data_IF_233291824067
#
_entry.id   IF_233291824067
#
_cell.length_a   1.000
_cell.length_b   1.000
_cell.length_c   1.000
_cell.angle_alpha   90.00
_cell.angle_beta   90.00
_cell.angle_gamma   90.00
#
_symmetry.space_group_name_H-M   'P 1'
#
loop_
_entity.id
_entity.type
_entity.pdbx_description
1 polymer ?
#
# COMPACT_ATOMS: atom_id res chain seq x y z
N UNK A 1 -2.03 10.50 9.65
CA UNK A 1 -1.73 10.30 11.24
C UNK A 1 -1.30 8.96 11.45
N UNK A 2 -1.06 7.85 10.26
CA UNK A 2 -0.65 6.57 10.38
C UNK A 2 1.03 6.49 10.24
N UNK A 3 1.13 7.76 9.64
CA UNK A 3 2.81 7.43 10.02
C UNK A 3 3.39 7.75 11.40
N UNK A 4 2.99 8.62 11.87
CA UNK A 4 3.76 8.41 13.29
C UNK A 4 3.75 6.84 14.15
N UNK A 5 2.90 6.26 14.11
CA UNK A 5 3.13 4.84 14.66
C UNK A 5 4.08 4.24 14.10
N UNK A 6 4.39 4.16 13.03
CA UNK A 6 5.59 3.45 12.01
C UNK A 6 6.93 4.24 12.31
N UNK A 7 7.24 5.23 12.30
CA UNK A 7 8.28 6.18 12.70
C UNK A 7 8.63 6.12 13.84
N UNK A 8 7.93 5.45 15.04
CA UNK A 8 8.28 4.92 16.33
C UNK A 8 9.12 3.88 16.23
N UNK A 9 8.68 2.96 15.27
CA UNK A 9 9.93 1.84 15.64
C UNK A 9 11.22 1.69 15.01
N UNK A 10 11.46 3.05 14.40
CA UNK A 10 12.93 3.55 14.13
C UNK A 10 13.57 4.17 15.07
N UNK A 11 15.17 3.59 15.13
CA UNK A 11 16.38 3.87 16.37
C UNK A 11 16.51 5.49 15.66
N UNK A 12 16.91 6.28 14.82
CA UNK A 12 16.85 7.54 14.32
C UNK A 12 16.09 7.87 13.12
N UNK A 13 15.38 8.93 13.50
CA UNK A 13 14.48 9.68 12.84
C UNK A 13 13.87 11.22 13.17
N UNK A 14 13.62 11.67 11.99
CA UNK A 14 12.84 13.70 12.30
C UNK A 14 11.94 13.33 11.23
N UNK A 15 11.23 14.03 11.97
CA UNK A 15 9.92 14.79 11.26
C UNK A 15 9.57 16.26 11.12
N UNK A 16 9.57 16.52 9.92
CA UNK A 16 8.99 17.83 9.82
C UNK A 16 7.75 18.10 8.91
N UNK A 17 6.98 18.97 9.61
CA UNK A 17 6.24 19.56 8.74
C UNK A 17 5.64 21.03 9.17
N UNK A 18 4.77 20.98 7.94
CA UNK A 18 3.72 22.26 8.21
C UNK A 18 2.40 22.10 8.33
N UNK A 19 1.79 22.68 9.18
CA UNK A 19 0.86 22.67 9.73
C UNK A 19 -0.45 23.42 9.58
N UNK A 20 -1.40 23.14 8.86
CA UNK A 20 -2.30 24.27 8.32
C UNK A 20 -3.57 24.38 9.63
N UNK A 21 -3.88 25.14 10.47
CA UNK A 21 -5.07 24.84 11.20
C UNK A 21 -6.20 26.10 10.60
N UNK A 22 -7.41 25.71 10.54
CA UNK A 22 -8.30 26.36 9.91
C UNK A 22 -9.50 26.69 11.45
N UNK A 23 -9.31 28.21 12.14
CA UNK A 23 -10.24 28.17 13.38
C UNK A 23 -11.44 28.13 12.89
N UNK A 24 -12.26 27.12 13.63
CA UNK A 24 -13.55 27.10 13.15
C UNK A 24 -14.59 28.03 13.50
N UNK A 25 -14.25 28.88 14.45
CA UNK A 25 -15.24 30.16 14.65
C UNK A 25 -14.71 31.72 13.56
N UNK A 26 -13.42 31.72 13.41
CA UNK A 26 -13.46 32.80 12.82
C UNK A 26 -12.95 32.53 11.28
N UNK A 27 -12.85 31.02 10.72
CA UNK A 27 -12.30 30.75 9.63
C UNK A 27 -10.74 31.16 9.63
N UNK A 28 -10.01 31.62 10.02
CA UNK A 28 -8.73 31.93 10.03
C UNK A 28 -7.76 30.73 9.68
N UNK A 29 -6.72 30.68 9.01
CA UNK A 29 -5.84 30.44 8.64
C UNK A 29 -4.63 30.46 9.45
N UNK A 30 -3.86 29.51 10.95
CA UNK A 30 -2.92 29.46 11.09
C UNK A 30 -1.79 28.59 10.24
N UNK A 31 -0.63 28.95 10.47
CA UNK A 31 0.65 28.12 9.51
C UNK A 31 1.60 27.37 10.47
N UNK A 32 1.75 26.58 10.99
CA UNK A 32 2.85 26.78 11.95
C UNK A 32 3.73 25.22 11.96
N UNK A 33 5.07 25.57 12.18
CA UNK A 33 5.93 24.41 11.95
C UNK A 33 5.58 23.65 12.90
N UNK A 34 6.24 22.37 12.75
CA UNK A 34 5.80 20.83 13.78
C UNK A 34 6.85 20.10 13.39
N UNK A 35 8.27 19.91 15.07
CA UNK A 35 9.13 19.05 14.39
C UNK A 35 9.28 18.15 15.72
N UNK A 36 9.31 16.86 15.07
CA UNK A 36 9.72 15.41 16.34
C UNK A 36 11.10 15.00 15.64
N UNK A 37 11.53 14.36 16.97
CA UNK A 37 13.00 13.86 16.65
C UNK A 37 12.70 12.45 17.56
N UNK A 38 13.88 11.74 17.59
CA UNK A 38 13.34 10.24 18.02
C UNK A 38 13.69 10.74 19.44
N UNK A 39 13.97 11.36 19.95
CA UNK A 39 14.30 12.02 21.46
C UNK A 39 13.01 12.39 22.12
N UNK A 40 11.77 13.01 21.42
CA UNK A 40 10.87 13.24 21.77
C UNK A 40 9.97 12.56 22.78
N UNK A 41 10.52 10.83 23.08
CA UNK A 41 10.06 10.71 24.34
C UNK A 41 8.61 10.00 23.89
N UNK A 42 8.20 10.09 22.68
CA UNK A 42 6.61 9.05 22.37
C UNK A 42 7.42 7.54 22.07
N UNK A 43 6.47 6.87 22.29
CA UNK A 43 6.31 5.39 22.51
C UNK A 43 4.82 5.03 21.54
N UNK A 44 5.77 3.96 20.72
CA UNK A 44 4.33 3.33 20.16
C UNK A 44 3.93 2.11 21.10
N UNK A 45 2.66 2.10 21.20
CA UNK A 45 1.83 1.12 21.78
C UNK A 45 1.74 -0.26 21.02
N UNK A 46 2.10 0.11 19.98
CA UNK A 46 1.68 -1.45 18.60
C UNK A 46 2.77 -1.80 19.34
N UNK A 47 2.91 -3.29 19.12
CA UNK A 47 3.93 -4.36 18.99
C UNK A 47 4.65 -4.14 17.68
N UNK A 48 6.22 -4.47 17.64
CA UNK A 48 7.37 -4.63 16.65
C UNK A 48 6.78 -5.88 16.13
N UNK A 49 6.14 -5.90 14.80
CA UNK A 49 5.70 -6.95 14.26
C UNK A 49 5.20 -6.30 12.67
N UNK A 50 4.53 -7.33 12.41
CA UNK A 50 4.11 -7.30 10.78
C UNK A 50 3.04 -6.81 10.87
N UNK A 51 2.95 -5.41 10.99
CA UNK A 51 1.30 -4.83 10.88
C UNK A 51 1.01 -4.85 9.46
N UNK A 52 -0.41 -5.17 9.17
CA UNK A 52 -1.06 -5.05 7.44
C UNK A 52 -1.99 -3.73 7.74
N UNK A 53 -2.02 -3.10 6.58
CA UNK A 53 -2.52 -2.27 6.31
C UNK A 53 -4.32 -3.01 6.22
N UNK A 54 -4.39 -4.09 5.94
CA UNK A 54 -5.92 -4.48 5.68
C UNK A 54 -5.72 -5.91 6.43
N UNK A 55 -6.79 -6.49 6.88
CA UNK A 55 -7.12 -7.99 7.36
C UNK A 55 -6.93 -8.77 6.03
N UNK A 56 -7.35 -8.56 4.91
CA UNK A 56 -6.86 -9.01 3.40
C UNK A 56 -5.55 -9.38 3.44
N UNK A 57 -4.40 -8.16 3.72
CA UNK A 57 -3.31 -8.60 3.44
C UNK A 57 -2.39 -9.72 4.31
N UNK A 58 -2.73 -9.40 5.70
CA UNK A 58 -2.76 -10.25 6.86
C UNK A 58 -3.01 -11.71 6.37
N UNK A 59 -4.65 -11.62 5.92
CA UNK A 59 -5.05 -13.27 5.65
C UNK A 59 -4.13 -14.03 4.21
N UNK A 60 -3.88 -13.15 3.30
CA UNK A 60 -3.00 -13.61 2.28
C UNK A 60 -1.49 -13.99 2.66
N UNK A 61 -1.03 -13.24 3.15
CA UNK A 61 0.42 -13.33 3.78
C UNK A 61 0.65 -15.14 5.22
N UNK A 62 -1.15 -15.12 5.43
CA UNK A 62 -1.34 -16.11 6.31
C UNK A 62 -0.86 -17.33 5.49
N UNK A 63 -1.60 -17.43 4.41
CA UNK A 63 -1.87 -18.41 3.23
C UNK A 63 -0.47 -18.51 2.45
N UNK A 64 0.32 -17.69 2.17
CA UNK A 64 1.65 -17.74 1.57
C UNK A 64 2.49 -18.65 2.67
N UNK A 65 2.48 -18.24 3.48
CA UNK A 65 3.69 -19.10 4.53
C UNK A 65 3.28 -20.46 4.97
N UNK A 66 2.10 -20.99 4.80
CA UNK A 66 1.66 -21.93 4.30
C UNK A 66 1.79 -23.35 3.30
N UNK A 67 2.15 -22.41 2.06
CA UNK A 67 2.26 -22.68 0.73
C UNK A 67 3.89 -23.01 0.60
N UNK A 68 3.80 -24.34 0.07
CA UNK A 68 5.09 -25.06 -0.71
C UNK A 68 5.63 -24.51 -1.88
N UNK A 69 6.40 -23.44 -2.09
CA UNK A 69 6.75 -22.44 -3.05
C UNK A 69 8.13 -22.03 -3.08
N UNK A 70 8.79 -21.81 -4.07
CA UNK A 70 9.89 -21.32 -3.69
C UNK A 70 9.83 -19.94 -4.02
N UNK A 71 8.79 -19.11 -4.11
CA UNK A 71 8.46 -17.92 -4.32
C UNK A 71 9.05 -17.42 -2.70
N UNK A 72 9.43 -16.11 -2.28
CA UNK A 72 9.47 -15.56 -1.53
C UNK A 72 8.32 -14.52 -1.37
N UNK A 73 7.94 -14.06 -0.35
CA UNK A 73 6.67 -12.85 0.01
C UNK A 73 7.41 -12.07 0.74
N UNK A 74 7.22 -10.55 0.07
CA UNK A 74 8.02 -9.55 0.86
C UNK A 74 7.07 -8.57 1.09
N UNK A 75 7.19 -7.66 2.09
CA UNK A 75 6.16 -6.48 2.27
C UNK A 75 7.02 -5.49 2.30
N UNK A 76 6.39 -4.47 1.54
CA UNK A 76 6.44 -3.21 1.44
C UNK A 76 7.54 -3.23 1.23
N UNK A 77 8.53 -3.63 0.22
CA UNK A 77 10.53 -3.40 0.36
C UNK A 77 10.57 -2.24 -0.85
N UNK A 78 9.69 -1.71 -1.39
CA UNK A 78 9.75 -1.21 -2.85
C UNK A 78 8.87 0.06 -2.72
N UNK A 79 9.33 0.93 -3.03
CA UNK A 79 8.86 2.45 -3.79
C UNK A 79 8.93 2.69 -4.92
N UNK A 80 7.98 2.62 -5.55
CA UNK A 80 7.19 3.04 -6.68
C UNK A 80 7.63 4.34 -6.84
N UNK A 81 8.64 5.05 -7.61
CA UNK A 81 8.56 6.33 -7.75
C UNK A 81 7.56 6.59 -9.26
N UNK A 82 6.42 7.65 -8.61
CA UNK A 82 5.68 8.22 -10.20
C UNK A 82 5.94 9.79 -10.15
N UNK A 83 5.50 10.24 -11.37
CA UNK A 83 5.59 11.49 -11.30
C UNK A 83 4.75 12.26 -10.65
N UNK A 84 5.12 13.08 -9.85
CA UNK A 84 4.63 14.16 -8.79
C UNK A 84 3.67 12.65 -7.48
N UNK A 85 4.55 12.04 -7.23
CA UNK A 85 3.79 10.80 -6.38
C UNK A 85 4.72 9.55 -5.86
N UNK A 86 4.50 8.68 -4.87
CA UNK A 86 5.02 7.41 -4.72
C UNK A 86 3.60 6.58 -4.62
N UNK A 87 4.24 5.49 -5.13
CA UNK A 87 3.29 4.09 -4.99
C UNK A 87 4.20 3.23 -4.25
N UNK A 88 3.78 2.70 -2.97
CA UNK A 88 4.28 1.87 -2.10
C UNK A 88 3.23 0.49 -1.97
N UNK A 89 3.43 -0.48 -3.23
CA UNK A 89 2.81 -1.68 -3.07
C UNK A 89 2.64 -2.76 -2.14
N UNK A 90 1.74 -3.41 -2.04
CA UNK A 90 1.87 -4.00 -0.68
C UNK A 90 2.65 -5.97 -0.39
N UNK A 91 2.89 -6.06 -1.86
CA UNK A 91 3.81 -7.00 -1.51
C UNK A 91 4.95 -7.07 -2.70
N UNK A 92 6.13 -7.58 -2.50
CA UNK A 92 7.11 -8.14 -3.68
C UNK A 92 6.95 -10.00 -3.36
N UNK A 93 7.35 -9.99 -4.92
CA UNK A 93 7.63 -12.01 -4.99
C UNK A 93 8.59 -12.02 -5.73
N UNK A 94 9.40 -12.56 -4.78
CA UNK A 94 11.30 -12.88 -5.58
C UNK A 94 11.21 -14.34 -5.42
N UNK A 95 11.72 -15.06 -6.89
CA UNK A 95 12.18 -15.90 -6.73
C UNK A 95 13.89 -16.37 -7.02
N UNK A 96 14.42 -17.25 -6.61
CA UNK A 96 15.69 -17.22 -6.88
C UNK A 96 16.57 -17.36 -7.72
N UNK A 97 15.66 -17.64 -8.60
CA UNK A 97 16.17 -17.45 -10.39
C UNK A 97 16.55 -16.23 -10.91
N UNK A 98 15.87 -14.92 -9.53
CA UNK A 98 15.99 -13.83 -9.93
C UNK A 98 15.06 -12.53 -10.72
N UNK A 99 13.93 -13.96 -11.06
CA UNK A 99 12.68 -12.73 -11.02
C UNK A 99 12.00 -12.15 -10.12
N UNK A 100 11.48 -11.42 -10.32
CA UNK A 100 10.69 -10.36 -8.87
C UNK A 100 9.15 -9.65 -9.76
N UNK A 101 8.35 -9.75 -9.28
CA UNK A 101 7.17 -9.03 -9.57
C UNK A 101 6.48 -8.26 -8.03
N UNK A 102 5.85 -7.50 -8.44
CA UNK A 102 5.20 -6.37 -7.30
C UNK A 102 3.17 -6.67 -7.40
N UNK A 103 3.11 -7.32 -6.14
CA UNK A 103 1.76 -7.58 -6.04
C UNK A 103 0.99 -6.31 -5.09
N UNK A 104 -0.34 -5.57 -5.77
CA UNK A 104 -1.10 -4.91 -4.96
C UNK A 104 -2.24 -5.66 -4.87
N UNK A 105 -3.25 -5.69 -3.77
CA UNK A 105 -4.04 -5.75 -3.55
C UNK A 105 -5.07 -4.87 -3.10
N UNK A 106 -6.35 -4.67 -3.85
CA UNK A 106 -7.16 -4.11 -4.35
C UNK A 106 -8.57 -4.56 -3.83
N UNK A 107 -8.98 -4.53 -2.46
CA UNK A 107 -9.51 -5.04 -1.60
C UNK A 107 -11.24 -4.45 -1.60
N UNK A 108 -11.26 -3.41 -0.82
CA UNK A 108 -12.33 -2.30 -0.47
C UNK A 108 -12.20 -0.81 -0.67
N UNK A 109 -12.04 -0.20 -1.49
CA UNK A 109 -12.27 0.97 -1.61
C UNK A 109 -13.37 2.22 -2.66
N UNK A 110 -13.01 3.12 -1.77
CA UNK A 110 -14.47 4.20 -2.27
C UNK A 110 -14.16 4.18 -3.83
N UNK A 111 -14.37 4.95 -5.03
CA UNK A 111 -14.23 5.17 -6.39
C UNK A 111 -13.45 6.19 -6.25
N UNK A 112 -13.50 7.21 -5.80
CA UNK A 112 -12.37 8.27 -6.13
C UNK A 112 -10.84 7.66 -5.56
N UNK A 113 -10.49 6.70 -4.89
CA UNK A 113 -9.31 5.83 -4.18
C UNK A 113 -9.24 4.97 -5.48
N UNK A 114 -9.86 4.32 -5.98
CA UNK A 114 -9.19 3.62 -7.26
C UNK A 114 -9.83 4.20 -8.31
N UNK A 115 -9.86 5.85 -8.73
CA UNK A 115 -9.31 6.11 -9.92
C UNK A 115 -8.03 6.47 -9.73
N UNK A 116 -7.81 6.92 -8.60
CA UNK A 116 -6.56 7.42 -8.25
C UNK A 116 -5.24 6.80 -8.04
N UNK A 117 -5.79 5.13 -7.62
CA UNK A 117 -4.60 4.05 -7.80
C UNK A 117 -4.15 3.64 -9.01
N UNK A 118 -5.74 3.51 -10.28
CA UNK A 118 -5.38 3.40 -11.43
C UNK A 118 -4.49 4.45 -12.09
N UNK A 119 -4.48 5.80 -12.15
CA UNK A 119 -3.91 6.60 -12.57
C UNK A 119 -2.69 6.37 -11.81
N UNK A 120 -2.26 5.79 -10.83
CA UNK A 120 -0.61 5.60 -10.21
C UNK A 120 0.10 4.37 -11.02
N UNK A 121 -0.88 3.58 -10.76
CA UNK A 121 -0.50 2.13 -12.11
C UNK A 121 0.18 2.74 -13.50
N UNK A 122 -0.70 3.44 -14.13
CA UNK A 122 -0.58 3.33 -15.55
C UNK A 122 0.34 4.58 -15.67
N UNK A 123 1.17 5.13 -14.88
CA UNK A 123 1.56 6.49 -14.53
C UNK A 123 3.03 5.21 -14.18
N UNK A 124 2.93 4.61 -13.59
CA UNK A 124 4.36 4.09 -13.24
C UNK A 124 5.02 2.87 -13.85
N UNK A 125 4.68 2.81 -15.29
CA UNK A 125 5.62 1.58 -16.29
C UNK A 125 5.74 0.85 -15.88
N UNK A 126 5.59 0.06 -15.05
CA UNK A 126 5.85 -1.33 -13.98
C UNK A 126 4.93 -2.53 -14.72
N UNK A 127 6.10 -3.01 -15.50
CA UNK A 127 5.83 -4.22 -16.34
C UNK A 127 5.62 -5.09 -15.64
N UNK A 128 6.10 -5.52 -14.26
CA UNK A 128 5.95 -6.74 -13.62
C UNK A 128 4.93 -6.14 -12.37
N UNK A 129 3.80 -5.74 -12.47
CA UNK A 129 2.79 -5.34 -11.55
C UNK A 129 1.85 -6.40 -11.51
N UNK A 130 1.68 -7.18 -10.38
CA UNK A 130 -0.13 -7.65 -10.63
C UNK A 130 -0.97 -7.21 -9.76
N UNK A 131 -2.12 -6.66 -10.00
CA UNK A 131 -3.29 -6.42 -9.38
C UNK A 131 -3.82 -7.10 -8.85
N UNK A 132 -4.41 -7.73 -7.79
CA UNK A 132 -5.45 -8.53 -7.03
C UNK A 132 -6.79 -7.45 -6.66
N UNK A 133 -7.70 -7.64 -7.97
CA UNK A 133 -8.76 -7.13 -7.28
C UNK A 133 -10.09 -7.61 -7.03
N UNK A 134 -10.66 -7.43 -6.16
CA UNK A 134 -11.81 -8.01 -5.55
C UNK A 134 -12.62 -7.32 -6.29
N UNK A 135 -13.57 -8.90 -7.00
CA UNK A 135 -15.11 -8.82 -7.61
C UNK A 135 -15.93 -7.96 -7.04
N UNK A 136 -16.00 -7.69 -5.63
CA UNK A 136 -17.15 -6.81 -4.78
C UNK A 136 -16.80 -5.56 -5.29
N UNK A 137 -15.96 -5.17 -5.99
CA UNK A 137 -15.59 -3.84 -6.12
C UNK A 137 -16.59 -3.27 -7.71
N UNK A 138 -16.63 -2.54 -7.94
CA UNK A 138 -17.36 -1.93 -9.08
C UNK A 138 -16.65 -1.04 -9.41
N UNK A 139 -15.69 -2.06 -10.55
CA UNK A 139 -14.87 -0.77 -11.47
C UNK A 139 -15.89 0.06 -12.18
N UNK A 140 -16.71 -0.11 -12.87
CA UNK A 140 -17.59 0.31 -13.79
C UNK A 140 -17.91 1.99 -13.40
N UNK A 141 -18.80 2.07 -11.33
CA UNK A 141 -18.83 2.77 -10.97
C UNK A 141 -17.53 3.89 -10.90
N UNK A 142 -16.74 3.16 -10.83
CA UNK A 142 -15.36 4.29 -10.84
C UNK A 142 -14.79 4.51 -12.06
N UNK A 143 -15.64 4.59 -13.39
CA UNK A 143 -15.21 5.23 -14.53
C UNK A 143 -13.76 3.80 -14.96
N UNK A 144 -13.58 2.82 -14.43
CA UNK A 144 -12.27 1.64 -14.81
C UNK A 144 -12.48 0.93 -15.37
N UNK A 145 -12.03 0.86 -17.20
CA UNK A 145 -11.55 -0.26 -17.35
C UNK A 145 -10.86 -1.35 -17.08
N UNK A 146 -10.41 -2.86 -16.60
CA UNK A 146 -9.57 -3.80 -16.30
C UNK A 146 -8.68 -4.01 -17.74
N UNK A 147 -9.36 -3.82 -18.78
CA UNK A 147 -8.39 -3.93 -19.69
C UNK A 147 -7.47 -2.62 -20.36
N UNK A 148 -7.97 -1.29 -19.70
CA UNK A 148 -7.01 -0.22 -19.99
C UNK A 148 -5.72 -0.26 -19.18
N UNK A 149 -5.79 -1.66 -18.12
CA UNK A 149 -4.92 -1.34 -16.95
C UNK A 149 -3.18 -2.20 -17.42
N UNK A 150 -2.36 -1.21 -17.44
CA UNK A 150 -0.85 -1.65 -17.93
C UNK A 150 -0.18 -3.13 -17.10
N UNK A 151 -1.03 -4.15 -16.91
CA UNK A 151 -0.36 -4.68 -16.03
C UNK A 151 -1.37 -5.97 -15.53
N UNK A 152 -0.93 -6.92 -14.85
CA UNK A 152 -1.52 -8.32 -14.69
C UNK A 152 -3.01 -8.05 -14.13
N UNK A 153 -3.82 -8.24 -14.25
CA UNK A 153 -4.64 -8.31 -13.25
C UNK A 153 -5.42 -10.09 -12.58
N UNK A 154 -5.90 -9.97 -11.41
CA UNK A 154 -6.34 -11.55 -11.43
C UNK A 154 -7.20 -10.96 -10.11
N UNK A 155 -8.48 -11.75 -10.82
CA UNK A 155 -10.06 -10.94 -9.95
C UNK A 155 -10.00 -12.08 -8.82
N UNK A 156 -10.51 -11.42 -7.47
CA UNK A 156 -10.82 -12.77 -6.20
C UNK A 156 -12.50 -12.66 -5.52
N UNK A 157 -13.09 -13.26 -5.44
CA UNK A 157 -14.09 -12.85 -4.68
C UNK A 157 -14.25 -12.75 -3.44
N UNK A 158 -13.79 -13.86 -2.50
CA UNK A 158 -13.57 -13.48 -0.97
C UNK A 158 -12.78 -13.53 -0.55
N UNK A 159 -12.00 -13.88 -1.29
CA UNK A 159 -10.44 -14.03 -0.35
C UNK A 159 -9.07 -14.57 -2.29
N UNK A 160 -8.03 -13.70 -1.87
CA UNK A 160 -6.76 -14.22 -2.57
C UNK A 160 -6.15 -15.41 -2.34
N UNK A 161 -5.83 -16.57 -3.30
CA UNK A 161 -5.38 -17.40 -2.99
C UNK A 161 -3.99 -16.90 -3.75
N UNK A 162 -2.73 -17.72 -2.96
CA UNK A 162 -1.31 -17.52 -3.36
C UNK A 162 -1.06 -18.46 -4.61
N UNK A 163 -1.86 -19.38 -5.07
CA UNK A 163 -2.17 -20.23 -6.00
C UNK A 163 -2.26 -19.44 -7.23
N UNK A 164 -3.37 -18.63 -7.02
CA UNK A 164 -3.84 -17.83 -8.09
C UNK A 164 -2.76 -16.51 -7.91
N UNK A 165 -2.05 -16.28 -7.76
CA UNK A 165 -1.10 -15.28 -7.81
C UNK A 165 0.13 -16.04 -8.91
N UNK A 166 0.22 -17.47 -8.21
CA UNK A 166 1.55 -18.07 -8.91
C UNK A 166 1.08 -19.19 -10.75
N UNK A 167 -0.04 -18.79 -11.04
CA UNK A 167 -0.30 -19.23 -12.53
C UNK A 167 -0.47 -18.17 -13.14
#
# INVERSE_FOLDING_TARGET
>A
AKLIPAILHVTKWSLSATLQTKDFYTGNIKVGRYSLTDKCGLETHYPPGKSYDSLLEAAFADRWDKLKTEWILEREVELLPIPGSVMIPDFRLVHPDGRSYILEIVGYWRPEYLQKKFAQVRKSGCNHLILAISERLNLEKAGVKSADLPCEVIWFKDKLLPKSVLE
#
